data_IF_085476246126
#
_entry.id   IF_085476246126
#
_cell.length_a   1.000
_cell.length_b   1.000
_cell.length_c   1.000
_cell.angle_alpha   90.00
_cell.angle_beta   90.00
_cell.angle_gamma   90.00
#
_symmetry.space_group_name_H-M   'P 1'
#
loop_
_entity.id
_entity.type
_entity.pdbx_description
1 polymer ?
#
# COMPACT_ATOMS: atom_id res chain seq x y z
N UNK A 1 27.94 -32.66 50.17
CA UNK A 1 28.52 -33.30 48.65
C UNK A 1 27.26 -32.60 47.86
N UNK A 2 26.15 -33.28 48.51
CA UNK A 2 24.97 -33.63 47.79
C UNK A 2 24.19 -32.07 47.79
N UNK A 3 24.33 -30.89 48.73
CA UNK A 3 23.72 -29.30 48.79
C UNK A 3 24.49 -28.71 47.45
N UNK A 4 26.27 -29.02 47.46
CA UNK A 4 26.53 -28.08 46.41
C UNK A 4 26.17 -28.55 45.38
N UNK A 5 26.13 -30.00 44.67
CA UNK A 5 25.75 -30.34 43.79
C UNK A 5 24.31 -29.50 42.86
N UNK A 6 23.18 -30.15 44.22
CA UNK A 6 22.03 -29.40 44.30
C UNK A 6 21.85 -27.71 43.79
N UNK A 7 22.95 -27.38 43.86
CA UNK A 7 23.02 -25.50 44.17
C UNK A 7 23.51 -25.26 42.71
N UNK A 8 24.77 -26.65 42.37
CA UNK A 8 25.04 -26.02 40.71
C UNK A 8 24.42 -26.33 39.93
N UNK A 9 23.59 -27.96 39.65
CA UNK A 9 22.28 -27.85 39.14
C UNK A 9 21.37 -26.64 39.13
N UNK A 10 20.77 -26.38 40.39
CA UNK A 10 20.09 -25.07 40.19
C UNK A 10 20.88 -23.69 39.33
N UNK A 11 21.97 -23.22 39.60
CA UNK A 11 22.23 -22.13 39.03
C UNK A 11 22.88 -22.62 37.56
N UNK A 12 22.81 -24.13 36.91
CA UNK A 12 22.83 -24.05 35.45
C UNK A 12 22.04 -23.93 34.63
N UNK A 13 20.32 -24.57 35.58
CA UNK A 13 19.26 -24.31 35.33
C UNK A 13 18.80 -23.51 34.63
N UNK A 14 19.00 -22.37 35.81
CA UNK A 14 18.93 -20.68 35.84
C UNK A 14 19.47 -20.14 34.78
N UNK A 15 20.81 -20.10 34.39
CA UNK A 15 21.23 -19.71 33.87
C UNK A 15 20.57 -20.09 32.32
N UNK A 16 20.65 -21.09 31.69
CA UNK A 16 20.03 -21.86 30.57
C UNK A 16 18.47 -20.95 30.57
N UNK A 17 17.69 -21.12 31.23
CA UNK A 17 16.49 -20.06 31.39
C UNK A 17 16.64 -19.05 30.99
N UNK A 18 17.95 -18.44 31.28
CA UNK A 18 17.80 -16.89 31.21
C UNK A 18 18.30 -16.55 29.68
N UNK A 19 19.40 -17.39 29.33
CA UNK A 19 19.87 -17.60 28.07
C UNK A 19 19.12 -17.50 27.03
N UNK A 20 18.58 -18.73 27.23
CA UNK A 20 16.88 -19.21 26.38
C UNK A 20 16.02 -18.21 26.24
N UNK A 21 15.63 -17.48 26.88
CA UNK A 21 14.68 -16.20 26.87
C UNK A 21 15.46 -14.89 26.13
N UNK A 22 16.64 -14.94 26.48
CA UNK A 22 17.39 -13.60 25.59
C UNK A 22 17.74 -14.21 24.28
N UNK A 23 17.85 -15.07 24.00
CA UNK A 23 17.97 -15.26 22.27
C UNK A 23 16.24 -15.98 21.86
N UNK A 24 15.32 -16.51 22.42
CA UNK A 24 14.11 -16.34 21.88
C UNK A 24 13.31 -14.57 21.95
N UNK A 25 14.16 -13.51 22.68
CA UNK A 25 13.58 -12.15 22.80
C UNK A 25 14.67 -11.35 21.78
N UNK A 26 15.79 -11.78 21.06
CA UNK A 26 16.35 -11.36 20.03
C UNK A 26 15.83 -12.05 18.99
N UNK A 27 15.45 -13.24 18.69
CA UNK A 27 14.81 -14.05 17.06
C UNK A 27 13.18 -13.11 17.20
N UNK A 28 12.60 -12.87 18.43
CA UNK A 28 11.37 -12.47 18.23
C UNK A 28 11.50 -10.36 17.83
N UNK A 29 12.73 -9.93 18.03
CA UNK A 29 12.78 -8.66 18.15
C UNK A 29 12.80 -8.25 16.06
N UNK A 30 13.28 -9.46 15.45
CA UNK A 30 13.87 -9.62 14.05
C UNK A 30 12.81 -8.86 13.43
N UNK A 31 13.54 -7.50 11.98
CA UNK A 31 12.10 -7.23 11.46
C UNK A 31 11.80 -8.45 10.51
N UNK A 32 10.51 -8.67 10.30
CA UNK A 32 9.86 -9.41 9.26
C UNK A 32 10.85 -9.20 7.68
N UNK A 33 11.03 -10.23 7.19
CA UNK A 33 11.55 -9.87 5.41
C UNK A 33 10.53 -9.27 4.75
N UNK A 34 10.72 -8.15 4.18
CA UNK A 34 9.92 -7.56 3.31
C UNK A 34 9.78 -8.31 2.47
N UNK A 35 8.36 -8.19 1.76
CA UNK A 35 7.84 -8.79 0.50
C UNK A 35 7.64 -7.85 -0.58
N UNK A 36 7.66 -6.71 -0.45
CA UNK A 36 7.32 -5.88 -1.58
C UNK A 36 8.43 -5.52 -2.31
N UNK A 37 8.26 -5.10 -3.46
CA UNK A 37 9.87 -4.87 -4.30
C UNK A 37 10.50 -3.73 -3.81
N UNK A 38 11.61 -3.01 -3.43
CA UNK A 38 12.12 -1.95 -2.39
C UNK A 38 12.55 -1.48 -3.73
N UNK A 39 12.86 0.09 -3.62
CA UNK A 39 13.52 0.77 -4.29
C UNK A 39 14.62 0.82 -3.92
N UNK A 40 15.67 0.65 -4.16
CA UNK A 40 17.34 0.24 -3.97
C UNK A 40 17.71 1.96 -3.02
N UNK A 41 17.13 3.02 -4.05
CA UNK A 41 17.40 4.08 -3.49
C UNK A 41 16.29 5.02 -3.74
N UNK A 42 14.90 5.18 -2.76
CA UNK A 42 14.45 6.10 -2.83
C UNK A 42 14.32 7.13 -3.35
N UNK A 43 13.84 7.23 -4.72
CA UNK A 43 13.51 8.67 -5.64
C UNK A 43 11.68 9.63 -4.84
N UNK A 44 12.31 11.00 -5.20
CA UNK A 44 11.07 11.50 -5.15
C UNK A 44 9.90 11.51 -6.20
N UNK A 45 8.80 11.28 -5.31
CA UNK A 45 7.66 10.17 -6.11
C UNK A 45 7.46 12.17 -7.47
N UNK A 46 7.10 11.49 -8.02
CA UNK A 46 6.74 12.93 -9.45
C UNK A 46 5.59 13.31 -8.90
N UNK A 47 5.39 14.86 -8.94
CA UNK A 47 4.47 15.56 -8.26
C UNK A 47 3.22 16.02 -9.84
N UNK A 48 2.01 15.83 -9.53
CA UNK A 48 1.30 16.18 -10.08
C UNK A 48 -0.31 16.74 -9.52
N UNK A 49 -1.29 17.28 -10.31
CA UNK A 49 -2.09 18.47 -9.65
C UNK A 49 -3.53 17.72 -10.18
N UNK A 50 -4.61 16.77 -9.80
CA UNK A 50 -5.81 16.19 -10.25
C UNK A 50 -6.99 16.75 -9.38
N UNK A 51 -7.95 16.85 -9.77
CA UNK A 51 -9.33 16.82 -9.45
C UNK A 51 -10.04 15.69 -8.41
N UNK A 52 -10.34 15.86 -7.29
CA UNK A 52 -10.45 14.64 -6.31
C UNK A 52 -12.22 14.58 -6.99
N UNK A 53 -13.01 13.66 -6.68
CA UNK A 53 -14.56 13.10 -6.36
C UNK A 53 -15.04 14.03 -6.72
N UNK A 54 -14.80 15.27 -5.35
CA UNK A 54 -15.32 16.86 -4.85
C UNK A 54 -15.18 18.10 -6.20
N UNK A 55 -14.18 17.78 -6.91
CA UNK A 55 -14.23 18.52 -7.51
C UNK A 55 -12.79 19.90 -7.46
N UNK A 56 -12.38 19.47 -6.56
CA UNK A 56 -11.18 20.24 -5.59
C UNK A 56 -9.55 19.61 -6.41
N UNK A 57 -8.62 20.69 -6.75
CA UNK A 57 -7.58 20.20 -6.85
C UNK A 57 -6.76 19.87 -5.65
N UNK A 58 -6.23 18.19 -6.26
CA UNK A 58 -5.15 17.61 -5.27
C UNK A 58 -4.17 17.54 -5.74
N UNK A 59 -2.86 18.15 -5.15
CA UNK A 59 -1.76 17.72 -5.51
C UNK A 59 -1.01 17.09 -4.90
N UNK A 60 -0.20 15.78 -5.56
CA UNK A 60 0.33 14.87 -4.42
C UNK A 60 1.38 15.33 -3.47
N UNK A 61 1.80 16.46 -3.65
CA UNK A 61 3.15 17.01 -2.85
C UNK A 61 2.08 17.45 -1.77
N UNK A 62 0.71 17.56 -1.76
CA UNK A 62 -0.20 18.77 -0.59
C UNK A 62 -0.26 17.24 0.32
N UNK A 63 -0.05 16.03 0.23
CA UNK A 63 0.17 14.76 1.04
C UNK A 63 1.35 14.82 1.72
N UNK A 64 2.24 15.41 1.58
CA UNK A 64 3.03 15.37 2.57
C UNK A 64 2.96 15.37 4.01
N UNK A 65 3.79 14.57 4.90
CA UNK A 65 3.92 14.56 6.08
C UNK A 65 2.97 13.18 6.43
N UNK A 66 2.38 12.55 5.15
CA UNK A 66 1.03 11.46 5.39
C UNK A 66 2.23 10.38 4.17
N UNK A 67 2.32 9.42 4.99
CA UNK A 67 2.24 8.22 3.87
C UNK A 67 1.21 8.20 2.60
N UNK A 68 1.75 7.93 1.24
CA UNK A 68 -0.07 7.56 0.32
C UNK A 68 0.87 6.02 -0.20
N UNK A 69 -0.52 5.24 -0.38
CA UNK A 69 -0.68 4.00 -1.42
C UNK A 69 -0.95 5.07 -2.31
N UNK A 70 -0.20 5.27 -3.62
CA UNK A 70 -0.91 5.15 -4.93
C UNK A 70 -1.22 4.18 -6.05
N UNK A 71 -2.16 3.86 -6.39
CA UNK A 71 -3.12 3.19 -7.21
C UNK A 71 -3.66 3.36 -8.51
N UNK A 72 -3.27 2.59 -9.28
CA UNK A 72 -4.31 3.35 -11.01
C UNK A 72 -5.27 2.04 -11.23
N UNK A 73 -5.98 2.58 -11.67
CA UNK A 73 -7.42 1.07 -11.89
C UNK A 73 -8.99 2.07 -12.42
N UNK A 74 -9.76 1.65 -12.54
CA UNK A 74 -10.86 1.60 -13.00
C UNK A 74 -12.14 1.26 -12.35
N UNK A 75 -13.37 1.88 -12.38
CA UNK A 75 -14.50 1.06 -11.84
C UNK A 75 -15.30 -0.22 -12.02
N UNK A 76 -15.61 -0.12 -13.17
CA UNK A 76 -15.14 -1.22 -14.52
C UNK A 76 -14.98 -2.62 -14.72
N UNK A 77 -13.46 -2.36 -13.65
CA UNK A 77 -12.55 -3.64 -13.74
C UNK A 77 -13.70 -5.08 -12.89
N UNK A 78 -12.91 -5.89 -14.06
CA UNK A 78 -13.88 -6.97 -13.02
C UNK A 78 -12.76 -7.88 -12.02
N UNK A 79 -11.58 -7.62 -11.89
CA UNK A 79 -10.90 -7.97 -11.71
C UNK A 79 -9.63 -7.62 -10.43
N UNK A 80 -8.88 -7.23 -10.86
CA UNK A 80 -7.51 -6.37 -10.07
C UNK A 80 -8.22 -5.85 -9.34
N UNK A 81 -8.79 -4.48 -10.05
CA UNK A 81 -9.26 -3.10 -9.31
C UNK A 81 -9.39 -3.56 -7.87
N UNK A 82 -10.94 -4.47 -7.43
CA UNK A 82 -11.38 -4.28 -6.83
C UNK A 82 -10.78 -5.46 -5.41
N UNK A 83 -10.07 -6.54 -6.09
CA UNK A 83 -9.25 -6.90 -5.11
C UNK A 83 -8.52 -6.25 -4.53
N UNK A 84 -7.60 -5.49 -5.13
CA UNK A 84 -6.33 -4.94 -4.42
C UNK A 84 -6.87 -3.60 -3.34
N UNK A 85 -8.05 -2.95 -4.02
CA UNK A 85 -8.80 -1.64 -2.73
C UNK A 85 -9.54 -2.49 -1.70
N UNK A 86 -9.91 -3.77 -1.65
CA UNK A 86 -10.14 -4.77 -0.15
C UNK A 86 -8.85 -4.80 0.51
N UNK A 87 -7.10 -5.18 0.02
CA UNK A 87 -6.75 -5.55 0.47
C UNK A 87 -5.53 -4.41 0.88
N UNK A 88 -6.01 -3.14 0.55
CA UNK A 88 -5.60 -1.93 0.43
C UNK A 88 -5.76 -1.50 2.04
N UNK A 89 -7.29 -1.20 1.78
CA UNK A 89 -8.47 -1.46 3.17
C UNK A 89 -7.76 -2.11 4.21
N UNK A 90 -7.90 -3.16 4.29
CA UNK A 90 -7.61 -4.37 4.93
C UNK A 90 -6.19 -4.07 6.07
N UNK A 91 -5.55 -3.56 4.99
CA UNK A 91 -3.74 -3.57 5.00
C UNK A 91 -3.71 -1.91 6.26
N UNK A 92 -4.35 -1.06 5.40
CA UNK A 92 -4.70 -0.11 6.01
C UNK A 92 -5.63 0.16 7.90
N UNK A 93 -6.56 -1.05 8.02
CA UNK A 93 -7.00 -1.45 9.47
C UNK A 93 -6.14 -1.76 9.88
N UNK A 94 -5.22 -2.82 9.42
CA UNK A 94 -4.36 -3.56 10.29
C UNK A 94 -2.98 -3.04 11.03
N UNK A 95 -2.82 -1.56 10.52
CA UNK A 95 -2.21 -0.36 11.44
C UNK A 95 -2.97 -0.03 12.74
N UNK A 96 -4.15 -0.29 12.50
CA UNK A 96 -4.66 0.23 13.63
C UNK A 96 -4.67 1.70 14.10
N UNK A 97 -4.28 2.25 14.78
CA UNK A 97 -4.21 4.23 14.87
C UNK A 97 -3.18 4.38 13.72
N UNK A 98 -2.37 3.99 13.76
CA UNK A 98 -1.11 4.51 12.75
C UNK A 98 -1.96 4.47 11.31
N UNK A 99 -2.94 3.24 10.91
CA UNK A 99 -3.58 3.39 9.65
C UNK A 99 -4.29 4.67 9.36
N UNK A 100 -4.45 5.46 10.15
CA UNK A 100 -5.11 6.59 9.67
C UNK A 100 -4.68 7.89 9.27
N UNK A 101 -3.06 7.64 9.48
CA UNK A 101 -2.53 8.45 8.71
C UNK A 101 -2.48 8.10 7.14
N UNK A 102 -2.15 7.07 7.11
CA UNK A 102 -2.31 6.38 5.36
C UNK A 102 -2.95 6.79 4.70
N UNK A 103 -2.95 7.17 3.24
CA UNK A 103 -4.10 7.88 2.53
C UNK A 103 -3.36 7.04 1.45
N UNK A 104 -4.91 6.35 0.94
CA UNK A 104 -5.00 5.50 -0.66
C UNK A 104 -5.57 6.55 -1.13
N UNK A 105 -4.67 6.95 -2.13
CA UNK A 105 -5.15 7.21 -3.47
C UNK A 105 -4.93 6.86 -4.59
N UNK A 106 -6.30 6.78 -5.45
CA UNK A 106 -6.86 5.55 -6.30
C UNK A 106 -7.04 6.75 -7.71
N UNK A 107 -6.20 6.89 -8.72
CA UNK A 107 -6.60 7.53 -10.25
C UNK A 107 -6.91 6.76 -10.96
N UNK A 108 -8.21 6.64 -11.74
CA UNK A 108 -8.85 6.65 -12.37
C UNK A 108 -7.91 6.31 -14.11
N UNK A 109 -7.60 5.35 -14.45
CA UNK A 109 -7.55 5.11 -16.01
C UNK A 109 -8.50 5.56 -17.31
N UNK A 110 -9.51 5.04 -16.91
CA UNK A 110 -10.67 5.47 -17.43
C UNK A 110 -11.95 6.47 -17.16
N UNK A 111 -11.04 8.14 -17.55
CA UNK A 111 -12.52 8.91 -17.46
C UNK A 111 -13.19 9.12 -18.64
N UNK A 112 -13.25 8.38 -19.24
CA UNK A 112 -14.50 8.38 -20.48
C UNK A 112 -15.81 7.50 -19.42
N UNK A 113 -15.80 6.58 -19.01
CA UNK A 113 -16.69 5.68 -17.90
C UNK A 113 -16.52 6.31 -16.05
N UNK A 114 -15.82 6.53 -16.05
CA UNK A 114 -15.86 7.45 -14.59
C UNK A 114 -15.77 8.21 -13.93
N UNK A 115 -16.58 8.83 -14.21
CA UNK A 115 -17.30 10.31 -12.78
C UNK A 115 -16.99 10.38 -12.09
N UNK A 116 -16.79 11.23 -11.60
CA UNK A 116 -16.80 11.59 -9.71
C UNK A 116 -17.29 10.90 -9.38
N UNK A 117 -18.64 11.19 -9.06
CA UNK A 117 -19.95 10.38 -8.31
C UNK A 117 -19.90 8.88 -8.80
N UNK A 118 -19.29 8.34 -9.66
CA UNK A 118 -19.08 6.55 -10.02
C UNK A 118 -17.60 6.54 -9.35
N UNK A 119 -16.59 7.40 -9.55
CA UNK A 119 -15.80 6.89 -8.29
C UNK A 119 -15.90 7.04 -7.13
N UNK A 120 -16.55 7.55 -6.95
CA UNK A 120 -16.99 8.12 -5.12
C UNK A 120 -17.59 6.87 -4.73
N UNK A 121 -18.72 6.96 -5.07
CA UNK A 121 -19.14 5.48 -4.88
C UNK A 121 -18.63 4.21 -4.47
N UNK A 122 -17.96 3.97 -5.97
CA UNK A 122 -17.07 2.94 -5.58
C UNK A 122 -16.07 3.10 -4.80
N UNK A 123 -15.65 3.57 -4.09
CA UNK A 123 -14.62 3.55 -2.99
C UNK A 123 -14.44 3.75 -1.61
N UNK A 124 -16.30 4.17 -1.80
CA UNK A 124 -16.93 4.14 -0.72
C UNK A 124 -17.20 2.65 -0.32
N UNK A 125 -17.21 1.50 -1.15
CA UNK A 125 -17.71 0.17 -0.68
C UNK A 125 -16.68 0.00 0.00
N UNK A 126 -14.84 0.33 -0.09
CA UNK A 126 -13.97 -0.61 0.75
C UNK A 126 -13.34 0.55 1.60
N UNK A 127 -13.59 1.75 1.39
CA UNK A 127 -13.33 2.60 2.75
C UNK A 127 -13.51 4.44 2.43
N UNK A 128 -13.98 4.95 3.22
CA UNK A 128 -14.79 6.43 2.70
C UNK A 128 -13.47 7.21 2.78
N UNK A 129 -12.35 7.25 3.05
CA UNK A 129 -11.14 7.65 3.40
C UNK A 129 -10.16 7.70 2.37
N UNK A 130 -10.33 6.89 1.06
CA UNK A 130 -10.06 6.69 0.08
C UNK A 130 -10.24 7.85 -0.64
N UNK A 131 -9.06 8.48 -1.74
CA UNK A 131 -8.81 9.56 -2.41
C UNK A 131 -9.78 9.07 -3.88
N UNK A 132 -10.67 9.73 -4.52
CA UNK A 132 -10.71 9.03 -5.86
C UNK A 132 -10.16 10.58 -6.61
N UNK A 133 -8.96 10.66 -7.53
CA UNK A 133 -8.51 11.15 -8.65
C UNK A 133 -9.36 11.00 -9.82
N UNK A 134 -10.17 12.13 -10.83
CA UNK A 134 -10.49 11.49 -12.07
C UNK A 134 -9.81 12.84 -13.02
N UNK A 135 -8.69 12.69 -13.68
CA UNK A 135 -8.06 13.41 -14.90
C UNK A 135 -9.13 13.33 -15.91
N UNK A 136 -8.44 14.35 -16.73
CA UNK A 136 -8.95 14.69 -17.99
C UNK A 136 -8.00 13.56 -19.00
N UNK A 137 -8.28 13.17 -20.57
CA UNK A 137 -7.22 12.63 -21.23
C UNK A 137 -6.26 12.84 -21.34
N UNK A 138 -5.77 14.04 -21.08
CA UNK A 138 -4.55 14.83 -21.44
C UNK A 138 -3.81 15.05 -19.83
N UNK A 139 -4.59 15.07 -18.96
CA UNK A 139 -3.90 14.97 -17.28
C UNK A 139 -3.42 13.72 -17.33
N UNK A 140 -4.17 12.13 -17.69
CA UNK A 140 -4.40 10.83 -17.19
C UNK A 140 -2.93 10.96 -18.21
N UNK A 141 -2.56 11.17 -19.47
CA UNK A 141 -1.49 10.93 -20.25
C UNK A 141 0.06 11.30 -19.88
N UNK A 142 -0.33 12.88 -19.28
CA UNK A 142 0.85 13.43 -18.59
C UNK A 142 1.44 12.25 -17.09
N UNK A 143 0.31 11.76 -16.40
CA UNK A 143 0.54 11.38 -15.10
C UNK A 143 1.33 10.06 -15.49
N UNK A 144 0.81 9.40 -16.99
CA UNK A 144 1.33 8.18 -17.06
C UNK A 144 2.81 8.09 -17.24
N UNK A 145 2.68 8.69 -18.18
CA UNK A 145 4.86 9.08 -18.83
C UNK A 145 5.17 9.70 -17.38
N UNK A 146 4.97 10.56 -16.36
CA UNK A 146 5.58 10.57 -15.22
C UNK A 146 5.78 9.24 -14.35
N UNK A 147 4.86 8.54 -14.05
CA UNK A 147 4.82 7.26 -13.46
C UNK A 147 5.19 5.59 -14.28
N UNK A 148 5.48 5.85 -15.79
CA UNK A 148 5.62 4.76 -16.63
C UNK A 148 4.65 4.00 -16.36
N UNK A 149 2.97 4.63 -16.29
CA UNK A 149 1.97 3.89 -16.32
C UNK A 149 1.77 3.45 -17.78
N UNK A 150 1.49 1.99 -18.24
CA UNK A 150 1.00 1.66 -19.70
C UNK A 150 -0.23 1.03 -19.22
N UNK A 151 -1.35 1.99 -20.16
CA UNK A 151 -2.52 1.30 -20.39
C UNK A 151 -3.30 1.28 -21.47
N UNK A 152 -3.85 0.30 -21.73
CA UNK A 152 -4.48 -0.29 -22.88
C UNK A 152 -6.18 0.03 -23.07
N UNK A 153 -7.02 0.39 -23.63
CA UNK A 153 -8.25 -0.40 -24.37
C UNK A 153 -8.51 -1.61 -25.23
N UNK A 154 -8.93 -2.36 -24.15
CA UNK A 154 -8.74 -3.94 -25.08
C UNK A 154 -10.24 -4.13 -24.89
N UNK A 155 -10.65 -4.88 -26.47
CA UNK A 155 -12.27 -5.08 -26.20
C UNK A 155 -12.36 -6.32 -26.09
N UNK A 156 -13.76 -6.18 -25.03
CA UNK A 156 -14.45 -7.40 -23.87
C UNK A 156 -15.44 -7.88 -24.41
N UNK A 157 -16.46 -8.26 -23.87
CA UNK A 157 -17.66 -8.86 -24.15
C UNK A 157 -18.72 -7.99 -23.93
N UNK A 158 -19.74 -8.38 -24.85
CA UNK A 158 -20.65 -6.98 -25.31
C UNK A 158 -21.21 -6.22 -24.11
N UNK A 159 -21.93 -6.60 -22.98
CA UNK A 159 -21.82 -6.69 -21.49
C UNK A 159 -21.22 -5.74 -20.79
N UNK A 160 -19.71 -5.44 -20.98
CA UNK A 160 -18.81 -4.96 -20.77
C UNK A 160 -17.85 -3.60 -21.77
N UNK A 161 -18.23 -4.11 -23.23
CA UNK A 161 -17.45 -3.04 -24.19
C UNK A 161 -16.40 -3.24 -23.85
N UNK A 162 -15.29 -2.75 -23.28
CA UNK A 162 -13.67 -2.79 -23.29
C UNK A 162 -13.35 -3.18 -21.97
N UNK A 163 -12.15 -3.36 -21.49
CA UNK A 163 -11.26 -3.62 -20.51
C UNK A 163 -9.98 -2.63 -20.38
N UNK A 164 -9.89 -1.93 -19.49
CA UNK A 164 -8.40 -1.50 -19.60
C UNK A 164 -7.51 -2.15 -19.12
N UNK A 165 -6.38 -3.05 -19.69
CA UNK A 165 -5.28 -3.07 -19.23
C UNK A 165 -4.35 -2.37 -19.04
N UNK A 166 -3.80 -1.99 -18.02
CA UNK A 166 -2.79 -1.28 -17.04
C UNK A 166 -1.69 -2.02 -16.09
N UNK A 167 -0.68 -1.12 -15.79
CA UNK A 167 0.26 -1.44 -14.60
C UNK A 167 -0.74 -2.07 -13.43
N UNK A 168 -0.70 -2.94 -12.67
CA UNK A 168 -1.55 -3.21 -11.24
C UNK A 168 -0.65 -2.63 -10.59
N UNK A 169 0.85 -2.32 -10.01
CA UNK A 169 1.16 -2.10 -8.73
C UNK A 169 0.66 -0.94 -8.36
N UNK A 170 0.69 -0.68 -6.91
CA UNK A 170 0.50 0.09 -5.93
C UNK A 170 2.15 0.55 -5.57
N UNK A 171 2.13 2.00 -5.91
CA UNK A 171 3.11 2.78 -5.13
C UNK A 171 2.90 3.23 -3.62
N UNK A 172 4.14 3.10 -3.07
CA UNK A 172 4.19 3.74 -1.97
C UNK A 172 5.32 4.17 -1.38
N UNK A 173 4.87 5.33 -1.25
CA UNK A 173 5.27 6.88 -1.32
C UNK A 173 5.74 7.03 0.63
N UNK A 174 6.60 7.30 1.11
CA UNK A 174 6.69 8.00 2.23
C UNK A 174 6.15 9.07 2.49
N UNK A 175 6.67 9.85 4.01
CA UNK A 175 6.01 10.93 4.85
C UNK A 175 7.26 12.21 3.50
N UNK A 176 7.98 11.91 3.09
CA UNK A 176 9.05 12.89 2.75
C UNK A 176 8.76 13.16 1.01
N UNK A 177 7.95 12.28 0.85
CA UNK A 177 6.68 12.28 -1.01
C UNK A 177 8.34 11.46 -1.15
N UNK A 178 8.59 10.48 -0.97
CA UNK A 178 9.46 9.43 -1.87
C UNK A 178 9.39 8.05 -2.14
N UNK A 179 9.37 7.53 -2.80
CA UNK A 179 8.64 6.31 -3.47
C UNK A 179 9.55 5.18 -2.66
N UNK A 180 8.89 4.28 -2.06
CA UNK A 180 9.71 3.69 -1.30
C UNK A 180 9.86 2.15 -1.75
N UNK A 181 8.64 1.69 -2.04
CA UNK A 181 8.44 0.26 -2.61
C UNK A 181 7.08 0.11 -3.50
N UNK A 182 6.96 -1.02 -4.00
CA UNK A 182 5.59 -1.09 -4.75
C UNK A 182 5.11 -2.60 -4.49
N UNK A 183 3.95 -2.40 -4.21
CA UNK A 183 2.60 -3.38 -3.82
C UNK A 183 2.65 -4.18 -5.20
N UNK A 184 2.40 -5.22 -5.12
CA UNK A 184 2.03 -6.19 -6.00
C UNK A 184 0.68 -7.00 -6.19
N UNK A 185 0.10 -6.79 -6.80
CA UNK A 185 -1.21 -7.53 -6.69
C UNK A 185 -1.58 -9.03 -6.44
N UNK A 186 0.03 -9.69 -6.23
CA UNK A 186 -0.30 -10.88 -5.57
C UNK A 186 -0.09 -11.14 -3.68
N UNK A 187 0.16 -9.67 -3.53
CA UNK A 187 0.63 -9.72 -2.27
C UNK A 187 -0.54 -9.81 -1.29
N UNK A 188 -0.41 -10.03 0.03
CA UNK A 188 -1.53 -10.27 0.88
C UNK A 188 -1.48 -9.06 1.84
N UNK A 189 -2.47 -8.70 2.25
CA UNK A 189 -3.46 -7.45 3.22
C UNK A 189 -2.23 -7.32 4.51
N UNK A 190 -1.53 -9.29 5.25
CA UNK A 190 -0.87 -9.23 5.96
C UNK A 190 0.78 -8.33 5.74
N UNK A 191 1.53 -9.01 4.74
CA UNK A 191 2.69 -9.00 3.86
C UNK A 191 2.80 -7.76 3.81
N UNK A 192 1.75 -6.17 3.28
CA UNK A 192 1.39 -5.20 2.57
C UNK A 192 1.61 -4.19 4.12
N UNK A 193 0.68 -4.74 5.65
CA UNK A 193 0.88 -4.54 6.54
C UNK A 193 2.36 -4.69 7.03
N UNK A 194 2.80 -5.67 7.14
CA UNK A 194 3.81 -5.53 8.03
C UNK A 194 5.14 -4.70 7.14
N UNK A 195 5.10 -4.82 6.00
CA UNK A 195 6.02 -3.91 4.90
C UNK A 195 5.81 -2.71 5.09
N UNK A 196 4.94 -1.90 5.64
CA UNK A 196 4.32 -0.16 6.04
C UNK A 196 5.12 -0.20 7.33
N UNK A 197 4.87 -1.04 8.03
CA UNK A 197 5.73 -1.31 9.54
C UNK A 197 7.19 -1.29 9.73
N UNK A 198 7.16 -2.38 8.87
CA UNK A 198 9.13 -2.21 8.50
C UNK A 198 10.00 -1.11 8.07
N UNK A 199 9.19 -0.64 6.46
CA UNK A 199 10.18 0.45 6.12
C UNK A 199 9.62 1.50 6.62
N UNK A 200 8.09 1.86 6.79
CA UNK A 200 7.71 3.55 7.23
C UNK A 200 7.68 3.78 8.44
N UNK A 201 7.90 2.65 9.55
CA UNK A 201 7.38 2.58 11.06
C UNK A 201 6.10 2.96 10.90
N UNK A 202 5.13 2.57 10.54
CA UNK A 202 3.82 2.39 10.63
C UNK A 202 2.84 1.56 11.67
#
# INVERSE_FOLDING_TARGET
>A
MKRLILLSVASTLVFVIVVAGAVAMLLASRPAPVTASLMATPLPAADFTLRDTAGQPVALSSLRGKPVLLTFGYTSCPDVCPITLVKLAQAKSQLGARGKDLQVVFVTVDPDRDRPDVVRAYLDQYDRSFIGLVPTAEELEQVARLYHLVYEKEPASEALGYTVAHTAATIVIDRDGKVRMLFWPEMTPDEMASDLRTVLGL
#
